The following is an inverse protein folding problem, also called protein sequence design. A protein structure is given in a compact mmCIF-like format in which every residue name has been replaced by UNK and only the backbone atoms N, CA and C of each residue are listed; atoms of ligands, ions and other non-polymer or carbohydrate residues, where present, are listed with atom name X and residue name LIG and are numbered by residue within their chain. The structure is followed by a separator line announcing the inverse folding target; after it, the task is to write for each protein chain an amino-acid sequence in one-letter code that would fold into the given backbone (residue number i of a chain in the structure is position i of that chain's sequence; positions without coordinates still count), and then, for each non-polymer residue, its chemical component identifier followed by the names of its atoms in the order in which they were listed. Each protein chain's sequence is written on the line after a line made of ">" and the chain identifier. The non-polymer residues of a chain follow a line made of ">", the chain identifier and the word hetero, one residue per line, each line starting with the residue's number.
data_IF_556476101545
#
_entry.id   IF_556476101545
#
_cell.length_a   1.000
_cell.length_b   1.000
_cell.length_c   1.000
_cell.angle_alpha   90.00
_cell.angle_beta   90.00
_cell.angle_gamma   90.00
#
_symmetry.space_group_name_H-M   'P 1'
#
loop_
_entity.id
_entity.type
_entity.pdbx_description
1 polymer ?
#
# COMPACT_ATOMS: atom_id res chain seq x y z
N UNK A 1 -11.96 0.73 13.41
CA UNK A 1 -11.62 -0.37 12.45
C UNK A 1 -11.98 -0.21 10.60
N UNK A 2 -11.27 -0.61 9.90
CA UNK A 2 -11.73 -0.69 8.52
C UNK A 2 -12.17 -2.13 8.13
N UNK A 3 -12.96 -1.93 7.13
CA UNK A 3 -13.76 -3.16 6.39
C UNK A 3 -12.32 -3.23 4.86
N UNK A 4 -11.46 -3.78 5.09
CA UNK A 4 -10.57 -3.81 4.19
C UNK A 4 -10.96 -4.34 3.10
N UNK A 5 -11.62 -6.03 3.44
CA UNK A 5 -12.03 -6.60 2.83
C UNK A 5 -13.22 -6.03 2.05
N UNK A 6 -13.47 -5.55 2.35
CA UNK A 6 -14.99 -4.78 1.47
C UNK A 6 -14.13 -3.30 0.71
N UNK A 7 -13.18 -2.91 1.41
CA UNK A 7 -12.50 -1.98 -0.01
C UNK A 7 -11.61 -2.30 -1.23
N UNK A 8 -10.86 -3.09 -0.68
CA UNK A 8 -9.84 -3.75 -1.69
C UNK A 8 -10.76 -5.00 -2.63
N UNK A 9 -11.80 -5.82 -2.25
CA UNK A 9 -12.43 -7.29 -3.09
C UNK A 9 -13.24 -6.32 -4.22
N UNK A 10 -13.40 -7.67 -4.97
CA UNK A 10 -14.03 -7.33 -6.28
C UNK A 10 -13.24 -6.70 -6.96
N UNK A 11 -12.15 -5.87 -6.67
CA UNK A 11 -11.35 -4.54 -7.95
C UNK A 11 -10.96 -5.03 -9.39
N UNK A 12 -11.24 -4.11 -9.85
CA UNK A 12 -10.99 -3.89 -11.66
C UNK A 12 -9.82 -3.92 -11.72
N UNK A 13 -8.76 -3.16 -10.47
CA UNK A 13 -7.43 -2.15 -10.78
C UNK A 13 -6.62 -2.64 -10.12
N UNK A 14 -7.16 -3.30 -8.97
CA UNK A 14 -5.71 -3.74 -7.89
C UNK A 14 -4.75 -4.78 -8.49
N UNK A 15 -5.29 -5.41 -9.29
CA UNK A 15 -3.58 -6.82 -10.02
C UNK A 15 -3.60 -5.25 -11.18
N UNK A 16 -3.45 -4.66 -11.84
CA UNK A 16 -2.94 -4.00 -12.32
C UNK A 16 -1.96 -2.61 -11.93
N UNK A 17 -2.73 -2.22 -10.65
CA UNK A 17 -1.88 -0.98 -10.02
C UNK A 17 -0.96 -1.40 -9.06
N UNK A 18 -1.29 -3.06 -8.43
CA UNK A 18 -0.16 -3.84 -7.47
C UNK A 18 0.74 -4.57 -7.77
N UNK A 19 -0.07 -5.40 -8.18
CA UNK A 19 0.77 -6.63 -8.51
C UNK A 19 1.36 -6.88 -9.98
N UNK A 20 1.03 -6.38 -11.09
CA UNK A 20 1.54 -6.08 -12.47
C UNK A 20 3.12 -5.32 -12.11
N UNK A 21 3.30 -4.30 -10.99
CA UNK A 21 4.31 -3.81 -10.75
C UNK A 21 5.68 -4.22 -10.42
N UNK A 22 5.19 -6.02 -10.04
CA UNK A 22 5.91 -7.12 -9.10
C UNK A 22 6.09 -8.31 -9.96
N UNK A 23 5.41 -7.87 -11.91
CA UNK A 23 5.05 -9.10 -12.26
C UNK A 23 6.71 -9.81 -12.95
N UNK A 24 7.38 -9.12 -12.71
CA UNK A 24 9.42 -8.97 -12.97
C UNK A 24 10.03 -10.27 -11.91
N UNK A 25 8.91 -10.67 -10.32
CA UNK A 25 9.24 -11.24 -9.91
C UNK A 25 8.60 -12.41 -9.55
N UNK A 26 7.04 -12.03 -9.56
CA UNK A 26 5.89 -13.05 -9.92
C UNK A 26 4.98 -12.73 -11.14
N UNK A 27 5.00 -13.45 -12.20
CA UNK A 27 4.30 -13.54 -13.29
C UNK A 27 3.43 -13.72 -13.40
N UNK A 28 2.52 -14.36 -12.17
CA UNK A 28 1.10 -14.27 -12.35
C UNK A 28 0.58 -12.77 -11.56
N UNK A 29 0.36 -12.11 -12.62
CA UNK A 29 -0.07 -10.93 -11.69
C UNK A 29 -1.79 -10.89 -11.57
N UNK A 30 -2.25 -11.17 -12.45
CA UNK A 30 -3.97 -11.17 -11.98
C UNK A 30 -4.62 -11.64 -10.87
N UNK A 31 -5.73 -11.23 -10.89
CA UNK A 31 -6.19 -11.32 -9.57
C UNK A 31 -7.85 -11.94 -9.97
N UNK A 32 -8.38 -13.04 -9.27
CA UNK A 32 -9.44 -13.28 -9.31
C UNK A 32 -10.22 -13.41 -7.42
N UNK A 33 -11.21 -12.93 -7.78
CA UNK A 33 -12.18 -13.11 -6.71
C UNK A 33 -13.05 -14.03 -6.71
N UNK A 34 -12.74 -14.74 -5.41
CA UNK A 34 -13.82 -15.81 -4.70
C UNK A 34 -15.04 -15.47 -3.98
N UNK A 35 -15.66 -14.85 -4.30
CA UNK A 35 -17.31 -14.61 -3.86
C UNK A 35 -17.91 -15.53 -2.47
N UNK A 36 -17.27 -16.77 -2.46
CA UNK A 36 -17.76 -17.69 -1.34
C UNK A 36 -16.80 -17.37 -0.33
N UNK A 37 -15.60 -17.12 -0.51
CA UNK A 37 -14.31 -17.36 0.93
C UNK A 37 -13.94 -15.68 1.41
N UNK A 38 -14.59 -14.90 0.68
CA UNK A 38 -14.17 -13.42 0.05
C UNK A 38 -13.01 -12.87 0.20
N UNK A 39 -11.98 -13.32 -0.69
CA UNK A 39 -10.60 -13.34 -0.67
C UNK A 39 -10.23 -13.36 -2.66
N UNK A 40 -9.27 -13.11 -2.52
CA UNK A 40 -8.39 -13.39 -3.92
C UNK A 40 -8.01 -15.00 -3.94
N UNK A 41 -8.45 -15.75 -5.24
CA UNK A 41 -7.91 -16.85 -5.21
C UNK A 41 -6.10 -17.36 -5.08
N UNK A 42 -5.40 -18.01 -4.51
CA UNK A 42 -4.28 -17.80 -4.51
C UNK A 42 -3.96 -18.81 -5.68
N UNK A 43 -2.83 -18.25 -6.53
CA UNK A 43 -2.19 -19.24 -7.95
C UNK A 43 -0.59 -18.97 -7.29
N UNK A 44 -0.06 -20.11 -8.24
CA UNK A 44 1.49 -20.46 -8.40
C UNK A 44 1.46 -18.76 -8.78
N UNK A 45 3.24 -18.40 -8.83
CA UNK A 45 3.65 -18.00 -9.49
C UNK A 45 2.93 -16.45 -8.96
N UNK A 46 2.63 -16.06 -7.77
CA UNK A 46 1.35 -14.84 -7.82
C UNK A 46 1.49 -14.75 -6.17
N UNK A 47 1.64 -13.11 -6.39
CA UNK A 47 1.48 -12.58 -4.46
C UNK A 47 -0.41 -12.04 -4.06
N UNK A 48 -1.20 -12.86 -5.12
CA UNK A 48 -2.77 -13.06 -4.31
C UNK A 48 -2.74 -14.17 -3.21
N UNK A 49 -1.83 -14.80 -2.28
CA UNK A 49 -1.91 -15.17 -0.96
C UNK A 49 -1.71 -14.00 -0.07
N UNK A 50 -0.27 -13.41 -0.32
CA UNK A 50 0.20 -12.78 -0.03
C UNK A 50 -0.42 -11.11 0.52
N UNK A 51 -1.39 -10.77 -0.88
CA UNK A 51 -2.18 -9.51 -1.02
C UNK A 51 -3.14 -9.64 -0.30
N UNK A 52 -4.17 -11.11 0.04
CA UNK A 52 -4.85 -11.74 1.27
C UNK A 52 -4.45 -11.38 2.55
N UNK A 53 -3.25 -11.90 2.77
CA UNK A 53 -2.62 -11.71 4.19
C UNK A 53 -2.57 -9.99 4.37
N UNK A 54 -2.08 -9.51 3.73
CA UNK A 54 -2.25 -7.94 3.62
C UNK A 54 -3.73 -7.22 4.08
N UNK A 55 -4.63 -7.59 3.46
CA UNK A 55 -6.08 -7.30 3.87
C UNK A 55 -6.43 -7.52 5.05
N UNK A 56 -6.29 -8.88 5.44
CA UNK A 56 -6.69 -9.06 7.01
C UNK A 56 -5.64 -8.38 7.95
N UNK A 57 -4.50 -8.12 7.64
CA UNK A 57 -3.83 -7.19 8.57
C UNK A 57 -4.22 -5.86 8.77
N UNK A 58 -5.09 -5.04 7.65
CA UNK A 58 -5.33 -4.06 7.42
C UNK A 58 -6.25 -3.25 7.82
N UNK A 59 -7.28 -4.54 8.05
CA UNK A 59 -8.74 -4.75 8.81
C UNK A 59 -8.12 -5.14 10.66
N UNK A 60 -7.17 -4.98 11.04
CA UNK A 60 -6.83 -5.24 12.50
C UNK A 60 -5.80 -4.36 13.00
N UNK A 61 -5.57 -3.07 12.21
CA UNK A 61 -4.79 -2.10 12.73
C UNK A 61 -6.18 -0.83 13.04
N UNK A 62 -5.52 0.06 13.92
CA UNK A 62 -6.34 1.24 13.89
C UNK A 62 -5.42 2.60 12.99
N UNK A 63 -6.23 3.02 12.18
CA UNK A 63 -5.59 3.90 11.55
C UNK A 63 -5.34 4.89 12.14
N UNK A 64 -3.94 5.75 11.64
CA UNK A 64 -3.58 7.08 12.30
C UNK A 64 -4.44 8.07 12.12
N UNK A 65 -4.82 9.20 12.75
CA UNK A 65 -5.18 10.10 13.16
C UNK A 65 -4.93 11.42 11.97
N UNK A 66 -3.70 11.50 11.62
CA UNK A 66 -3.66 11.55 9.96
C UNK A 66 -2.57 11.29 9.05
N UNK A 67 -3.60 10.76 8.17
CA UNK A 67 -2.95 9.91 7.12
C UNK A 67 -1.41 9.55 6.70
N UNK A 68 -1.05 10.81 6.78
CA UNK A 68 0.25 11.17 5.85
C UNK A 68 1.23 11.02 7.24
N UNK A 69 0.92 10.89 8.22
CA UNK A 69 1.54 10.91 9.74
C UNK A 69 2.99 9.16 9.64
N UNK A 70 2.87 8.35 9.40
CA UNK A 70 3.52 7.16 8.75
C UNK A 70 4.12 7.54 7.66
N UNK A 71 3.83 8.12 6.18
CA UNK A 71 4.42 8.65 5.22
C UNK A 71 5.65 9.26 5.71
N UNK A 72 5.02 10.91 6.79
CA UNK A 72 6.29 11.20 6.67
C UNK A 72 7.32 10.27 7.87
N UNK A 73 6.98 9.58 8.50
CA UNK A 73 8.20 9.24 9.17
C UNK A 73 9.21 8.16 8.65
N UNK A 74 8.65 7.57 7.18
CA UNK A 74 9.21 6.98 6.00
C UNK A 74 10.11 7.99 5.35
N UNK A 75 9.54 9.23 5.30
CA UNK A 75 10.54 10.23 4.63
C UNK A 75 11.40 11.19 5.38
N UNK A 76 11.15 11.26 6.60
CA UNK A 76 12.20 12.07 7.91
C UNK A 76 13.13 10.68 7.68
N UNK A 77 12.83 9.64 8.25
CA UNK A 77 13.58 8.27 8.28
C UNK A 77 14.94 8.45 6.65
N UNK A 78 14.52 8.57 5.51
CA UNK A 78 15.48 9.01 4.38
C UNK A 78 16.15 10.05 5.00
N UNK A 79 15.72 11.05 5.14
CA UNK A 79 16.49 12.37 5.63
C UNK A 79 17.60 12.33 6.20
N UNK A 80 17.31 11.34 7.58
CA UNK A 80 18.06 11.55 8.03
C UNK A 80 19.33 10.17 8.63
N UNK A 81 19.12 9.49 7.58
CA UNK A 81 19.80 8.24 7.14
C UNK A 81 20.39 7.64 6.10
N UNK A 82 19.43 8.45 5.36
CA UNK A 82 20.46 7.93 3.51
C UNK A 82 20.57 9.39 3.25
N UNK A 83 20.51 10.81 4.16
CA UNK A 83 20.97 12.14 3.53
C UNK A 83 19.94 12.59 2.68
N UNK A 84 19.08 12.11 2.02
CA UNK A 84 18.40 13.28 1.17
C UNK A 84 18.27 14.19 0.77
N UNK A 85 18.44 14.69 0.07
CA UNK A 85 18.07 16.16 -0.26
C UNK A 85 16.57 16.40 -0.40
N UNK A 86 15.86 15.61 0.37
CA UNK A 86 13.92 16.26 0.44
C UNK A 86 13.99 17.13 1.55
N UNK A 87 12.67 17.65 1.60
CA UNK A 87 11.86 18.40 1.96
C UNK A 87 10.15 18.84 1.90
N UNK A 88 9.60 18.94 2.59
CA UNK A 88 8.54 19.37 2.83
C UNK A 88 7.65 20.26 2.50
N UNK A 89 7.30 21.08 1.06
CA UNK A 89 6.75 22.10 0.84
C UNK A 89 5.28 22.08 0.56
N UNK A 90 4.28 22.64 1.37
CA UNK A 90 2.70 22.64 1.21
C UNK A 90 2.74 21.19 1.49
N UNK A 91 2.80 20.53 2.87
CA UNK A 91 2.61 19.34 2.76
C UNK A 91 2.86 17.96 2.38
N UNK A 92 3.63 18.20 1.08
CA UNK A 92 4.12 17.23 0.18
C UNK A 92 5.90 17.48 0.35
N UNK A 93 6.29 15.97 0.25
CA UNK A 93 7.80 15.74 0.36
C UNK A 93 7.98 16.21 -1.33
N UNK A 94 9.35 16.99 -1.53
CA UNK A 94 10.16 17.31 -2.55
C UNK A 94 11.34 17.33 -2.39
N UNK A 95 11.50 16.88 -4.29
CA UNK A 95 13.14 16.60 -3.99
C UNK A 95 13.89 14.97 -4.48
N UNK A 96 12.59 14.19 -4.53
CA UNK A 96 12.30 12.75 -5.03
C UNK A 96 11.39 12.42 -5.48
N UNK A 97 11.29 11.31 -5.97
CA UNK A 97 9.42 10.16 -6.45
C UNK A 97 9.24 10.08 -5.38
N UNK A 98 8.18 10.52 -5.13
CA UNK A 98 7.68 10.04 -3.56
C UNK A 98 7.19 8.52 -3.21
N UNK A 99 6.95 8.03 -4.65
CA UNK A 99 7.17 6.44 -4.49
C UNK A 99 8.43 5.89 -3.96
N UNK A 100 9.66 6.28 -5.24
CA UNK A 100 11.40 6.36 -4.04
C UNK A 100 11.19 6.64 -2.52
N UNK A 101 10.70 7.78 -2.21
CA UNK A 101 10.91 8.34 -0.71
C UNK A 101 10.30 6.70 0.43
N UNK A 102 9.01 6.50 -0.16
CA UNK A 102 8.51 5.51 0.82
C UNK A 102 8.99 4.27 0.47
N UNK A 103 9.48 3.77 -0.13
CA UNK A 103 10.30 2.12 -0.89
C UNK A 103 11.81 2.07 0.09
N UNK A 104 12.44 3.61 0.13
CA UNK A 104 13.49 3.48 0.73
C UNK A 104 13.57 3.64 1.90
N UNK A 105 12.50 4.08 2.82
CA UNK A 105 12.26 4.59 4.02
C UNK A 105 11.34 3.20 4.21
N UNK A 106 10.98 2.38 3.72
CA UNK A 106 10.42 1.11 4.18
C UNK A 106 11.28 -0.33 4.78
N UNK A 107 12.52 0.18 3.55
CA UNK A 107 13.80 -0.87 3.74
C UNK A 107 14.36 -1.36 5.51
N UNK A 108 13.83 0.04 6.70
CA UNK A 108 14.27 0.04 7.85
C UNK A 108 13.31 -0.02 8.49
N UNK A 109 11.85 -0.20 7.53
CA UNK A 109 10.40 -0.34 8.51
C UNK A 109 10.47 -1.66 9.33
N UNK A 110 10.62 -1.91 10.41
CA UNK A 110 11.00 -3.34 11.25
C UNK A 110 9.19 -3.50 10.95
N UNK A 111 8.98 -4.77 10.44
CA UNK A 111 7.69 -5.25 10.30
C UNK A 111 6.58 -4.66 9.25
N UNK A 112 7.01 -3.46 8.32
CA UNK A 112 6.47 -2.85 7.56
C UNK A 112 5.82 -1.60 8.34
N UNK A 113 5.60 -1.70 9.90
CA UNK A 113 4.74 -1.20 10.77
C UNK A 113 3.94 0.24 10.19
N UNK A 114 4.64 1.04 9.33
CA UNK A 114 4.61 2.75 9.01
C UNK A 114 4.06 2.62 7.81
N UNK A 115 4.41 1.73 6.82
CA UNK A 115 3.47 1.31 5.59
C UNK A 115 2.21 0.59 5.93
N UNK A 116 2.02 0.16 6.71
CA UNK A 116 0.88 -0.92 7.11
C UNK A 116 -0.18 0.43 7.30
N UNK A 117 0.67 0.98 8.71
CA UNK A 117 -0.16 2.39 8.56
C UNK A 117 -0.70 3.19 7.88
N UNK A 118 0.37 3.36 7.27
CA UNK A 118 0.03 4.61 5.93
C UNK A 118 -1.04 4.14 4.84
N UNK A 119 -0.99 2.68 4.53
CA UNK A 119 -2.19 2.11 3.94
C UNK A 119 -3.66 2.30 4.75
N UNK A 120 -3.46 1.89 6.36
CA UNK A 120 -4.72 1.81 6.81
C UNK A 120 -5.13 3.74 6.68
N UNK A 121 -4.37 4.68 6.92
CA UNK A 121 -4.82 6.12 7.08
C UNK A 121 -5.28 6.22 5.72
N UNK A 122 -4.84 5.72 4.78
CA UNK A 122 -5.27 6.26 2.90
C UNK A 122 -5.95 5.58 2.78
N UNK A 123 -6.79 4.79 3.62
CA UNK A 123 -8.32 3.63 3.16
C UNK A 123 -9.18 4.80 4.19
N UNK A 124 -8.97 4.87 5.44
CA UNK A 124 -9.90 5.95 6.44
C UNK A 124 -10.03 7.45 5.45
N UNK A 125 -8.66 7.83 5.24
CA UNK A 125 -8.80 8.68 4.66
C UNK A 125 -9.96 9.09 3.41
N UNK A 126 -9.97 8.21 2.44
CA UNK A 126 -10.61 7.69 1.50
C UNK A 126 -12.20 7.50 1.91
N UNK A 127 -12.00 6.58 2.93
CA UNK A 127 -13.62 6.16 3.45
C UNK A 127 -13.93 7.40 4.15
N UNK A 128 -13.27 8.54 4.64
CA UNK A 128 -14.43 10.00 5.22
C UNK A 128 -14.40 10.60 4.16
N UNK A 129 -14.33 10.31 2.46
CA UNK A 129 -14.63 11.23 1.40
C UNK A 129 -15.63 10.64 0.95
N UNK A 130 -16.22 9.33 1.39
CA UNK A 130 -17.78 8.70 0.70
C UNK A 130 -16.96 7.55 -0.21
N UNK A 131 -15.18 7.51 -0.88
CA UNK A 131 -14.65 6.88 -1.40
C UNK A 131 -14.39 5.55 -0.80
N UNK A 132 -15.63 4.54 -0.79
CA UNK A 132 -15.74 3.14 0.37
C UNK A 132 -15.08 1.63 -0.68
N UNK A 133 -14.42 2.07 -1.83
CA UNK A 133 -13.51 1.58 -2.61
C UNK A 133 -12.56 1.61 -3.46
N UNK A 134 -11.52 0.90 -3.32
CA UNK A 134 -10.15 1.39 -4.38
C UNK A 134 -10.27 1.44 -5.09
N UNK A 135 -11.19 1.32 -6.38
CA UNK A 135 -11.13 1.33 -7.78
C UNK A 135 -12.51 2.87 -8.02
N UNK A 136 -12.68 3.45 -6.73
CA UNK A 136 -13.77 4.65 -6.87
C UNK A 136 -12.50 6.11 -5.88
N UNK A 137 -11.22 5.23 -5.77
CA UNK A 137 -10.31 6.46 -5.21
C UNK A 137 -10.04 7.73 -6.16
N UNK A 138 -9.95 8.60 -5.67
CA UNK A 138 -9.30 9.43 -6.34
C UNK A 138 -8.43 9.03 -6.69
N UNK A 139 -7.79 9.70 -8.25
CA UNK A 139 -6.28 9.02 -8.73
C UNK A 139 -5.14 9.00 -8.37
N UNK A 140 -4.63 10.28 -7.84
CA UNK A 140 -3.67 10.35 -7.16
C UNK A 140 -3.60 9.63 -5.63
N UNK A 141 -4.65 9.61 -5.04
CA UNK A 141 -4.31 9.01 -3.70
C UNK A 141 -4.11 7.15 -3.93
N UNK A 142 -4.89 6.52 -4.88
CA UNK A 142 -5.19 5.49 -5.38
C UNK A 142 -3.57 5.05 -5.75
N UNK A 143 -2.96 5.78 -6.66
CA UNK A 143 -1.77 5.93 -7.09
C UNK A 143 -0.74 5.41 -6.15
N UNK A 144 -0.96 6.02 -4.98
CA UNK A 144 -0.16 6.38 -4.37
C UNK A 144 -0.21 4.60 -2.97
N UNK A 145 -1.56 4.94 -2.58
CA UNK A 145 -2.53 3.31 -2.55
C UNK A 145 -1.48 2.33 -2.73
N UNK A 146 -1.94 2.16 -4.28
CA UNK A 146 -1.21 0.97 -4.89
C UNK A 146 0.28 0.92 -4.94
N UNK A 147 1.46 1.76 -5.12
CA UNK A 147 2.70 1.56 -4.95
C UNK A 147 3.28 1.66 -3.07
N UNK A 148 2.15 1.82 -2.35
CA UNK A 148 2.37 1.41 -0.66
C UNK A 148 2.32 -0.36 -0.55
N UNK A 149 1.13 -0.82 -1.50
CA UNK A 149 0.89 -2.03 -1.13
C UNK A 149 2.25 -2.66 -2.42
N UNK A 150 2.64 -2.24 -3.27
CA UNK A 150 3.44 -3.31 -3.85
C UNK A 150 4.91 -3.19 -3.17
N UNK A 151 5.09 -1.89 -1.99
CA UNK A 151 6.73 -1.89 -1.66
C UNK A 151 5.98 -2.59 -0.57
N UNK A 152 5.42 -2.78 0.07
CA UNK A 152 4.80 -3.58 1.21
C UNK A 152 5.16 -5.36 1.01
N UNK A 153 4.29 -5.81 -0.72
CA UNK A 153 4.47 -6.71 -1.38
C UNK A 153 5.75 -7.21 -1.43
N UNK A 154 6.73 -6.17 -2.04
CA UNK A 154 8.41 -6.53 -2.05
C UNK A 154 9.31 -6.73 -1.32
N UNK A 155 9.09 -5.99 -0.48
CA UNK A 155 9.81 -5.75 1.31
C UNK A 155 9.43 -7.42 1.84
N UNK A 156 8.45 -7.89 1.35
CA UNK A 156 7.76 -9.52 1.90
C UNK A 156 7.93 -10.54 1.16
N UNK A 157 8.82 -10.21 -0.49
CA UNK A 157 9.18 -11.25 -0.75
C UNK A 157 10.42 -11.85 -0.39
N UNK A 158 10.86 -13.47 -0.09
CA UNK A 158 11.42 -14.16 -0.49
C UNK A 158 12.58 -13.95 -0.91
N UNK A 159 13.76 -14.01 -1.00
CA UNK A 159 14.45 -14.22 -1.79
C UNK A 159 14.42 -15.86 -2.74
#
# INVERSE_FOLDING_TARGET
>A
MIDAKKFFGQSDLLDRLVLRQLSHIKHNWELVWDDENEKYEPEEDSYAEKLNQLIEEFGRVNPPQKYHENEDCLAEYVVANLHWQINKVNGRWVGADYVRILEQGGFHDIDEVNLILATAGRIKAATDRNQYHFDYMEQSHQKILANVLAIILYHRTDP
#
